data_IF_595578371440
#
_entry.id   IF_595578371440
#
_cell.length_a   1.000
_cell.length_b   1.000
_cell.length_c   1.000
_cell.angle_alpha   90.00
_cell.angle_beta   90.00
_cell.angle_gamma   90.00
#
_symmetry.space_group_name_H-M   'P 1'
#
loop_
_entity.id
_entity.type
_entity.pdbx_description
1 polymer ?
#
# COMPACT_ATOMS: atom_id res chain seq x y z
N UNK A 1 -16.40 16.98 -6.73
CA UNK A 1 -15.60 16.58 -7.64
C UNK A 1 -15.10 15.30 -8.25
N UNK A 2 -13.65 14.96 -7.28
CA UNK A 2 -12.84 13.88 -7.46
C UNK A 2 -13.96 12.45 -7.41
N UNK A 3 -15.08 12.36 -6.29
CA UNK A 3 -15.52 10.82 -6.24
C UNK A 3 -16.52 10.80 -7.84
N UNK A 4 -17.22 11.59 -8.79
CA UNK A 4 -17.78 11.28 -9.79
C UNK A 4 -16.85 10.84 -10.83
N UNK A 5 -15.56 11.26 -10.49
CA UNK A 5 -14.67 10.45 -11.96
C UNK A 5 -14.18 9.56 -11.44
N UNK A 6 -13.72 9.15 -10.48
CA UNK A 6 -13.61 8.02 -9.54
C UNK A 6 -14.44 6.90 -9.91
N UNK A 7 -15.67 7.72 -9.73
CA UNK A 7 -17.04 6.32 -9.71
C UNK A 7 -16.70 6.05 -11.34
N UNK A 8 -16.86 7.00 -12.56
CA UNK A 8 -17.01 6.65 -13.90
C UNK A 8 -15.97 5.93 -14.44
N UNK A 9 -14.17 6.22 -13.73
CA UNK A 9 -13.07 5.36 -13.92
C UNK A 9 -13.69 4.21 -13.54
N UNK A 10 -14.17 3.66 -12.29
CA UNK A 10 -15.02 2.59 -12.21
C UNK A 10 -15.41 1.90 -12.89
N UNK A 11 -16.43 2.07 -13.69
CA UNK A 11 -17.26 1.71 -14.65
C UNK A 11 -16.99 1.64 -15.58
N UNK A 12 -15.23 2.38 -16.27
CA UNK A 12 -14.70 1.80 -17.58
C UNK A 12 -13.88 0.66 -17.11
N UNK A 13 -13.51 0.73 -15.87
CA UNK A 13 -12.43 -0.06 -15.08
C UNK A 13 -13.13 -1.91 -15.09
N UNK A 14 -14.37 -1.55 -14.88
CA UNK A 14 -15.42 -2.53 -14.76
C UNK A 14 -15.39 -3.49 -16.50
N UNK A 15 -15.63 -2.25 -17.04
CA UNK A 15 -16.20 -2.90 -18.69
C UNK A 15 -14.74 -3.06 -19.93
N UNK A 16 -13.59 -2.91 -19.23
CA UNK A 16 -12.63 -3.79 -19.10
C UNK A 16 -11.80 -4.90 -18.71
N UNK A 17 -12.31 -5.38 -17.87
CA UNK A 17 -12.07 -6.08 -16.84
C UNK A 17 -10.61 -6.03 -15.82
N UNK A 18 -10.59 -4.56 -15.41
CA UNK A 18 -9.33 -4.31 -14.83
C UNK A 18 -10.20 -3.69 -13.07
N UNK A 19 -9.64 -3.96 -11.93
CA UNK A 19 -9.65 -3.80 -10.93
C UNK A 19 -8.93 -2.56 -10.57
N UNK A 20 -9.30 -1.09 -10.07
CA UNK A 20 -8.81 0.12 -9.36
C UNK A 20 -8.27 -0.14 -8.06
N UNK A 21 -7.45 0.33 -7.33
CA UNK A 21 -7.23 0.27 -6.49
C UNK A 21 -6.52 1.71 -5.53
N UNK A 22 -7.27 1.99 -4.50
CA UNK A 22 -7.26 3.66 -4.14
C UNK A 22 -6.19 3.43 -3.00
N UNK A 23 -4.89 4.99 -3.28
CA UNK A 23 -3.99 4.72 -2.43
C UNK A 23 -4.19 5.77 -1.82
N UNK A 24 -3.71 5.37 -0.43
CA UNK A 24 -3.73 6.69 0.66
C UNK A 24 -2.36 7.33 0.98
N UNK A 25 -1.97 8.52 0.09
CA UNK A 25 -0.82 9.03 0.54
C UNK A 25 -0.36 9.62 1.77
N UNK A 26 0.47 10.62 1.57
CA UNK A 26 0.84 10.81 3.08
C UNK A 26 -0.09 12.43 2.84
N UNK A 27 0.47 13.49 4.25
CA UNK A 27 -0.78 14.85 4.11
C UNK A 27 0.10 15.52 3.69
N UNK A 28 1.22 16.09 3.21
CA UNK A 28 1.71 16.55 2.77
C UNK A 28 2.10 16.33 0.82
N UNK A 29 1.57 15.13 0.33
CA UNK A 29 1.29 14.79 -0.84
C UNK A 29 0.12 14.94 -1.29
N UNK A 30 -1.07 14.62 -0.18
CA UNK A 30 -2.42 14.55 -0.90
C UNK A 30 -3.17 15.59 0.13
N UNK A 31 -4.09 16.35 -0.09
CA UNK A 31 -4.73 16.89 0.63
C UNK A 31 -6.60 16.37 0.54
N UNK A 32 -6.72 14.94 -0.38
CA UNK A 32 -7.62 14.25 -0.53
C UNK A 32 -7.83 12.57 0.65
N UNK A 33 -7.16 12.48 0.39
CA UNK A 33 -7.07 10.57 1.31
C UNK A 33 -5.16 10.50 1.50
N UNK A 34 -5.27 10.65 3.26
CA UNK A 34 -3.84 11.02 3.57
C UNK A 34 -4.15 10.29 4.99
N UNK A 35 -5.43 9.47 5.65
CA UNK A 35 -5.44 8.99 6.66
C UNK A 35 -6.40 7.99 6.32
N UNK A 36 -6.42 6.73 7.38
CA UNK A 36 -7.46 5.74 7.40
C UNK A 36 -9.03 6.33 7.11
N UNK A 37 -9.63 7.19 7.85
CA UNK A 37 -10.81 7.83 7.98
C UNK A 37 -11.01 8.53 6.63
N UNK A 38 -10.30 8.86 5.86
CA UNK A 38 -10.68 9.36 4.70
C UNK A 38 -10.79 8.50 4.00
N UNK A 39 -9.41 7.49 3.88
CA UNK A 39 -10.06 6.47 2.87
C UNK A 39 -11.20 5.39 3.52
N UNK A 40 -11.50 5.55 4.15
CA UNK A 40 -12.99 4.79 4.51
C UNK A 40 -14.00 5.40 3.99
N UNK A 41 -13.93 6.70 4.41
CA UNK A 41 -15.36 7.58 3.70
C UNK A 41 -15.26 7.96 2.18
N UNK A 42 -13.67 8.34 1.66
CA UNK A 42 -13.99 8.39 -0.06
C UNK A 42 -14.32 6.75 -1.07
N UNK A 43 -13.96 5.88 0.18
CA UNK A 43 -14.20 4.13 -0.32
C UNK A 43 -15.94 3.65 -0.36
N UNK A 44 -16.10 4.38 0.89
CA UNK A 44 -17.83 3.88 1.22
C UNK A 44 -18.77 5.18 0.22
N UNK A 45 -18.58 6.53 0.15
CA UNK A 45 -18.89 7.25 -0.93
C UNK A 45 -18.61 7.04 -2.38
N UNK A 46 -17.77 6.42 -2.75
CA UNK A 46 -17.94 6.05 -4.28
C UNK A 46 -18.65 4.92 -4.65
N UNK A 47 -18.68 3.57 -2.82
CA UNK A 47 -19.52 2.67 -2.81
C UNK A 47 -19.29 1.53 -4.49
N UNK A 48 -18.57 2.04 -5.25
CA UNK A 48 -18.56 0.66 -6.54
C UNK A 48 -17.37 -0.52 -6.60
N UNK A 49 -18.17 -1.93 -6.27
CA UNK A 49 -17.32 -2.82 -6.36
C UNK A 49 -16.00 -2.86 -6.93
N UNK A 50 -15.78 -2.37 -8.06
CA UNK A 50 -14.48 -2.13 -8.96
C UNK A 50 -13.33 -1.70 -8.77
N UNK A 51 -13.80 -0.66 -7.39
CA UNK A 51 -13.01 -0.25 -7.00
C UNK A 51 -12.29 -0.91 -5.26
N UNK A 52 -11.30 -1.32 -4.88
CA UNK A 52 -10.74 -1.93 -4.35
C UNK A 52 -9.57 -0.37 -3.82
N UNK A 53 -8.87 -1.14 -1.93
CA UNK A 53 -8.02 -0.67 -1.56
C UNK A 53 -6.89 -1.06 -2.16
N UNK A 54 -5.50 -0.43 -1.66
CA UNK A 54 -4.33 -0.42 -1.67
C UNK A 54 -3.69 0.19 0.08
N UNK A 55 -2.46 0.13 0.55
CA UNK A 55 -2.25 0.60 1.13
C UNK A 55 -0.35 1.02 1.11
N UNK A 56 0.10 2.08 0.95
CA UNK A 56 1.07 1.90 1.15
C UNK A 56 2.03 2.01 3.27
N UNK A 57 2.51 1.17 3.35
CA UNK A 57 3.37 0.81 4.71
C UNK A 57 4.02 2.00 5.65
N UNK A 58 4.67 3.21 4.47
CA UNK A 58 5.41 3.86 5.00
C UNK A 58 4.23 5.49 5.20
N UNK A 59 3.29 5.29 4.26
CA UNK A 59 2.86 6.37 4.36
C UNK A 59 1.19 6.34 5.34
N UNK A 60 1.15 5.09 5.86
CA UNK A 60 0.28 4.43 7.05
C UNK A 60 1.03 5.33 8.12
N UNK A 61 2.11 4.18 8.29
CA UNK A 61 3.10 4.66 9.60
C UNK A 61 3.43 5.93 9.70
N UNK A 62 3.37 6.98 8.51
CA UNK A 62 3.55 7.81 8.64
C UNK A 62 1.71 8.97 9.27
N UNK A 63 0.84 8.48 8.98
CA UNK A 63 -0.24 9.11 9.81
C UNK A 63 -0.75 8.60 10.96
N UNK A 64 0.77 7.58 11.24
CA UNK A 64 0.12 7.43 13.06
C UNK A 64 -0.52 5.90 13.31
N UNK A 65 -0.86 5.39 11.91
CA UNK A 65 -1.79 4.13 11.80
C UNK A 65 -0.88 2.88 11.44
N UNK A 66 -1.65 1.65 11.99
CA UNK A 66 -1.15 0.26 11.54
C UNK A 66 -1.76 -0.63 10.38
N UNK A 67 -1.18 -1.22 9.71
CA UNK A 67 -1.19 -2.32 8.60
C UNK A 67 -2.57 -3.02 9.38
N UNK A 68 -2.70 -3.48 10.61
CA UNK A 68 -3.95 -3.90 10.93
C UNK A 68 -5.04 -3.26 11.47
N UNK A 69 -5.41 -2.06 11.45
CA UNK A 69 -6.14 -1.17 11.53
C UNK A 69 -6.76 -1.14 9.77
N UNK A 70 -5.67 -0.98 8.92
CA UNK A 70 -5.94 -1.32 7.32
C UNK A 70 -6.64 -2.32 7.67
N UNK A 71 -6.35 -3.51 7.45
CA UNK A 71 -6.76 -4.61 7.37
C UNK A 71 -8.47 -5.09 8.16
N UNK A 72 -8.66 -4.38 8.94
CA UNK A 72 -10.01 -4.74 9.94
C UNK A 72 -10.73 -3.49 9.34
N UNK A 73 -10.11 -2.57 8.77
CA UNK A 73 -11.32 -1.64 8.04
C UNK A 73 -11.53 -2.18 6.84
N UNK A 74 -10.75 -2.44 5.82
CA UNK A 74 -11.11 -3.24 4.70
C UNK A 74 -11.24 -4.53 4.29
N UNK A 75 -10.57 -5.53 5.15
CA UNK A 75 -10.79 -6.74 4.71
C UNK A 75 -10.34 -7.31 3.70
N UNK A 76 -11.05 -8.11 2.59
CA UNK A 76 -10.79 -8.44 1.61
C UNK A 76 -10.80 -7.52 0.44
N UNK A 77 -11.24 -6.32 0.43
CA UNK A 77 -10.87 -4.94 -0.61
C UNK A 77 -9.76 -4.68 -0.59
N UNK A 78 -8.74 -4.99 0.48
CA UNK A 78 -6.99 -5.01 0.98
C UNK A 78 -6.58 -5.60 -0.46
N UNK A 79 -6.27 -5.37 -1.44
CA UNK A 79 -5.27 -6.55 -2.53
C UNK A 79 -4.35 -5.97 -2.51
N UNK A 80 -3.55 -4.44 -2.75
CA UNK A 80 -2.58 -4.37 -2.95
C UNK A 80 -1.78 -3.45 -2.06
N UNK A 81 -0.16 -3.61 -2.03
CA UNK A 81 0.51 -3.21 -0.99
C UNK A 81 1.69 -2.49 -1.69
N UNK A 82 2.19 -0.93 -1.64
CA UNK A 82 3.83 -0.76 -1.55
C UNK A 82 4.09 -1.37 0.17
N UNK A 83 5.34 -2.38 0.04
CA UNK A 83 5.72 -2.72 0.70
C UNK A 83 7.24 -2.61 1.04
N UNK A 84 7.65 -1.82 1.56
CA UNK A 84 9.14 -1.42 1.75
C UNK A 84 9.24 -1.05 3.30
N UNK A 85 10.68 -1.12 3.60
CA UNK A 85 11.49 -0.31 4.97
C UNK A 85 11.00 0.92 5.03
N UNK A 86 10.89 1.72 5.99
CA UNK A 86 10.65 3.05 6.27
C UNK A 86 11.97 3.48 7.71
N UNK A 87 12.46 5.13 7.28
CA UNK A 87 12.66 5.85 8.31
C UNK A 87 12.41 6.94 8.40
N UNK A 88 11.70 7.53 9.39
CA UNK A 88 10.09 6.88 8.75
C UNK A 88 9.84 7.73 7.42
N UNK A 89 9.58 8.16 6.81
CA UNK A 89 9.17 9.01 5.67
C UNK A 89 9.81 8.32 4.23
N UNK A 90 11.21 7.62 4.47
CA UNK A 90 11.13 6.97 3.11
C UNK A 90 11.09 5.61 2.50
N UNK A 91 10.98 5.33 1.16
CA UNK A 91 11.16 4.68 0.94
C UNK A 91 12.12 3.18 0.26
N UNK A 92 12.36 2.64 1.65
CA UNK A 92 13.99 2.29 1.48
C UNK A 92 13.77 0.46 1.19
N UNK A 93 14.93 -0.06 0.61
CA UNK A 93 14.93 -1.15 0.78
C UNK A 93 14.77 -2.03 1.77
N UNK A 94 14.25 -3.32 1.95
CA UNK A 94 14.00 -3.95 3.54
C UNK A 94 15.52 -4.24 4.36
N UNK A 95 16.11 -3.33 5.44
CA UNK A 95 17.12 -3.66 6.08
C UNK A 95 17.38 -2.26 6.09
N UNK A 96 17.17 -1.19 5.60
CA UNK A 96 17.83 0.09 5.54
C UNK A 96 17.00 1.01 5.99
N UNK A 97 16.27 0.66 6.73
CA UNK A 97 15.46 1.64 7.82
C UNK A 97 14.75 0.50 9.31
N UNK A 98 13.33 1.22 9.54
CA UNK A 98 13.44 1.10 11.13
C UNK A 98 12.38 -0.39 10.77
N UNK A 99 11.49 -0.41 10.04
CA UNK A 99 10.13 -1.32 9.81
C UNK A 99 10.36 -2.69 10.29
N UNK A 100 9.64 -2.93 11.24
CA UNK A 100 9.74 -4.47 11.87
C UNK A 100 9.35 -5.39 10.28
N UNK A 101 9.82 -6.19 9.72
CA UNK A 101 9.58 -6.89 8.77
C UNK A 101 8.70 -7.97 9.10
N UNK A 102 9.36 -8.58 10.25
CA UNK A 102 8.29 -10.23 11.03
C UNK A 102 6.75 -9.69 11.07
N UNK A 103 7.22 -8.10 12.00
CA UNK A 103 6.04 -7.89 12.67
C UNK A 103 4.60 -7.31 11.35
N UNK A 104 5.21 -7.03 10.48
CA UNK A 104 3.79 -6.73 8.99
C UNK A 104 3.78 -8.10 8.67
N UNK A 105 5.22 -9.01 8.59
CA UNK A 105 3.92 -10.15 8.30
C UNK A 105 3.32 -11.37 8.90
N UNK A 106 3.23 -10.88 9.88
CA UNK A 106 2.62 -11.47 10.94
C UNK A 106 0.92 -10.83 10.88
N UNK A 107 0.97 -9.68 10.90
CA UNK A 107 -0.28 -9.12 10.36
C UNK A 107 -0.66 -9.78 9.27
N UNK A 108 -0.51 -9.79 8.05
CA UNK A 108 -0.77 -10.14 7.01
C UNK A 108 -1.24 -11.67 6.83
N UNK A 109 -0.20 -12.55 7.54
CA UNK A 109 -0.57 -13.74 7.69
C UNK A 109 -2.10 -14.00 8.37
N UNK A 110 -2.57 -13.09 9.79
CA UNK A 110 -3.41 -13.47 10.33
C UNK A 110 -4.37 -12.96 9.93
N UNK A 111 -4.48 -11.65 8.56
CA UNK A 111 -5.51 -11.65 8.00
C UNK A 111 -5.71 -12.36 6.64
N UNK A 112 -4.88 -13.58 6.35
CA UNK A 112 -4.78 -13.94 5.58
C UNK A 112 -4.73 -13.34 3.90
N UNK A 113 -3.96 -12.58 4.23
CA UNK A 113 -3.55 -11.19 2.55
C UNK A 113 -3.29 -12.52 1.75
N UNK A 114 -3.60 -11.79 0.39
CA UNK A 114 -3.57 -12.73 -0.73
C UNK A 114 -3.37 -12.19 -2.15
N UNK A 115 -3.31 -11.00 -1.44
CA UNK A 115 -3.10 -9.76 -2.75
C UNK A 115 -1.76 -9.20 -3.42
N UNK A 116 -1.35 -8.28 -4.03
CA UNK A 116 0.10 -7.60 -4.25
C UNK A 116 1.27 -7.40 -3.34
N UNK A 117 2.19 -7.40 -3.06
CA UNK A 117 3.61 -6.69 -2.67
C UNK A 117 4.11 -6.52 -3.62
N UNK A 118 4.23 -4.95 -3.57
CA UNK A 118 4.90 -4.00 -4.43
C UNK A 118 6.08 -3.95 -4.02
N UNK A 119 6.91 -3.44 -4.40
CA UNK A 119 8.37 -2.32 -4.56
C UNK A 119 8.28 -0.96 -5.03
N UNK A 120 8.20 -0.08 -3.93
CA UNK A 120 8.36 1.14 -4.48
C UNK A 120 9.44 2.06 -3.61
N UNK A 121 10.57 1.61 -4.01
CA UNK A 121 11.80 1.75 -4.01
C UNK A 121 12.47 2.72 -4.38
N UNK A 122 11.97 4.23 -3.54
CA UNK A 122 11.88 5.51 -4.61
C UNK A 122 13.16 6.75 -3.73
N UNK A 123 14.10 6.10 -2.38
CA UNK A 123 14.86 7.03 -2.15
C UNK A 123 15.89 7.45 -3.04
N UNK A 124 16.43 8.97 -3.09
CA UNK A 124 17.39 8.85 -4.03
C UNK A 124 18.62 8.26 -4.35
N UNK A 125 18.89 7.45 -2.79
CA UNK A 125 20.44 6.82 -3.01
C UNK A 125 20.59 5.49 -3.56
N UNK A 126 19.51 5.59 -3.68
CA UNK A 126 18.97 4.09 -5.02
C UNK A 126 19.33 4.41 -6.58
N UNK A 127 19.09 5.47 -7.06
CA UNK A 127 19.29 5.87 -8.01
C UNK A 127 20.31 5.95 -8.87
N UNK A 128 21.53 5.64 -8.55
CA UNK A 128 22.48 5.10 -9.01
C UNK A 128 22.52 4.08 -9.29
N UNK A 129 21.86 2.54 -8.97
CA UNK A 129 22.04 1.53 -9.03
C UNK A 129 20.80 0.79 -8.61
N UNK A 130 19.38 1.19 -9.14
CA UNK A 130 18.55 1.15 -8.98
C UNK A 130 17.80 -0.78 -9.04
N UNK A 131 18.29 -1.32 -9.72
CA UNK A 131 18.54 -2.91 -10.00
C UNK A 131 19.04 -3.51 -9.16
N UNK A 132 20.11 -3.15 -8.09
CA UNK A 132 20.50 -3.66 -6.90
C UNK A 132 19.84 -3.49 -5.81
N UNK A 133 19.21 -2.26 -5.48
CA UNK A 133 18.33 -2.52 -4.85
C UNK A 133 16.91 -3.42 -4.86
N UNK A 134 16.51 -3.08 -6.00
CA UNK A 134 15.35 -4.15 -6.13
C UNK A 134 15.82 -5.61 -5.56
N UNK A 135 16.65 -6.25 -6.39
CA UNK A 135 17.53 -7.68 -6.18
C UNK A 135 17.81 -7.75 -4.36
N UNK A 136 18.18 -6.91 -3.95
CA UNK A 136 18.46 -6.65 -2.44
C UNK A 136 17.17 -6.81 -1.53
N UNK A 137 15.82 -6.04 -2.32
CA UNK A 137 14.77 -6.30 -1.49
C UNK A 137 14.10 -7.35 -1.35
N UNK A 138 13.91 -8.07 -3.31
CA UNK A 138 13.60 -9.40 -3.34
C UNK A 138 14.10 -10.66 -2.42
N UNK A 139 15.34 -10.23 -2.62
CA UNK A 139 16.34 -11.63 -1.76
C UNK A 139 15.79 -11.86 0.20
N UNK A 140 15.74 -10.16 0.54
CA UNK A 140 15.10 -10.55 2.12
C UNK A 140 13.63 -10.92 1.85
N UNK A 141 12.72 -10.35 1.15
CA UNK A 141 11.53 -10.95 0.97
C UNK A 141 11.08 -12.57 0.68
N UNK A 142 12.10 -13.05 -0.10
CA UNK A 142 12.19 -14.41 -0.79
C UNK A 142 12.65 -15.65 0.48
N UNK A 143 13.02 -15.47 1.32
CA UNK A 143 13.77 -15.90 2.73
C UNK A 143 12.68 -16.38 3.62
N UNK A 144 11.30 -15.11 3.45
CA UNK A 144 10.24 -15.36 4.36
C UNK A 144 9.04 -16.13 3.88
N UNK A 145 9.36 -16.25 2.02
CA UNK A 145 8.06 -16.41 1.66
C UNK A 145 8.38 -18.35 1.59
N UNK A 146 9.42 -18.47 1.94
CA UNK A 146 9.98 -20.15 1.54
C UNK A 146 9.71 -20.99 2.90
N UNK A 147 9.32 -20.23 4.20
CA UNK A 147 8.70 -20.91 5.37
C UNK A 147 7.25 -20.74 5.84
#
# INVERSE_FOLDING_TARGET
RCRVHLYRLCRVAEAEGILLVMESLRDDESNLVYDLPRAREMYRQIGHPNLKMMVDNIATGAAGETLEDWFNAFGDDLIHMHFLDGDPWLHNVWGDGNTSLSRQLQIMQAHHFTGYLVQEVADEHYFTDPFSADRRNFRVLERFLED
#
